data_IF_215485695208
#
_entry.id   IF_215485695208
#
_cell.length_a   1.000
_cell.length_b   1.000
_cell.length_c   1.000
_cell.angle_alpha   90.00
_cell.angle_beta   90.00
_cell.angle_gamma   90.00
#
_symmetry.space_group_name_H-M   'P 1'
#
loop_
_entity.id
_entity.type
_entity.pdbx_description
1 polymer ?
#
# COMPACT_ATOMS: atom_id res chain seq x y z
N UNK A 1 34.61 -8.79 -0.34
CA UNK A 1 33.14 -8.37 0.61
C UNK A 1 32.17 -7.45 -0.61
N UNK A 2 31.10 -7.12 -0.10
CA UNK A 2 29.68 -6.67 -0.76
C UNK A 2 29.46 -5.81 -0.22
N UNK A 3 29.47 -4.18 -0.50
CA UNK A 3 28.79 -3.21 -0.25
C UNK A 3 27.83 -2.92 -1.11
N UNK A 4 26.32 -2.50 -1.02
CA UNK A 4 25.67 -1.67 -1.11
C UNK A 4 25.11 -0.72 -0.53
N UNK A 5 24.68 0.77 -1.30
CA UNK A 5 24.52 2.07 -0.55
C UNK A 5 24.07 2.25 -1.44
N UNK A 6 22.34 2.79 -0.59
CA UNK A 6 21.29 4.03 -1.21
C UNK A 6 21.06 5.35 -0.63
N UNK A 7 20.50 5.85 -1.29
CA UNK A 7 20.04 7.26 -0.61
C UNK A 7 19.31 8.22 -1.24
N UNK A 8 18.46 8.66 -0.91
CA UNK A 8 17.11 9.28 -0.95
C UNK A 8 17.31 10.43 -2.31
N UNK A 9 18.19 10.91 -2.21
CA UNK A 9 18.62 12.05 -2.87
C UNK A 9 19.03 11.43 -4.70
N UNK A 10 19.09 9.80 -4.45
CA UNK A 10 20.04 9.60 -5.98
C UNK A 10 18.65 9.85 -7.17
N UNK A 11 19.01 10.51 -7.91
CA UNK A 11 17.82 11.73 -9.45
C UNK A 11 17.26 10.19 -9.87
N UNK A 12 17.74 8.83 -9.80
CA UNK A 12 17.48 7.91 -10.58
C UNK A 12 16.32 7.21 -9.95
N UNK A 13 15.70 7.90 -8.71
CA UNK A 13 14.77 7.05 -7.66
C UNK A 13 13.44 7.43 -7.78
N UNK A 14 12.10 6.89 -8.46
CA UNK A 14 10.81 7.53 -8.50
C UNK A 14 10.26 6.84 -7.25
N UNK A 15 9.22 7.68 -6.89
CA UNK A 15 8.73 7.51 -5.94
C UNK A 15 8.57 5.98 -4.88
N UNK A 16 8.42 4.94 -6.42
CA UNK A 16 8.08 3.56 -5.73
C UNK A 16 9.44 2.85 -5.20
N UNK A 17 10.31 3.49 -5.89
CA UNK A 17 11.90 3.13 -5.06
C UNK A 17 11.78 3.71 -4.16
N UNK A 18 11.89 4.85 -4.01
CA UNK A 18 11.87 5.82 -2.27
C UNK A 18 10.91 4.94 -1.22
N UNK A 19 9.66 4.28 -2.03
CA UNK A 19 9.00 3.18 -0.92
C UNK A 19 9.33 2.50 -0.81
N UNK A 20 10.29 1.81 -1.56
CA UNK A 20 11.68 0.96 -1.41
C UNK A 20 12.38 0.57 -0.70
N UNK A 21 12.98 1.62 -0.44
CA UNK A 21 14.14 2.06 0.42
C UNK A 21 13.70 2.37 1.53
N UNK A 22 12.50 2.82 1.95
CA UNK A 22 11.84 3.14 3.40
C UNK A 22 11.41 1.50 3.51
N UNK A 23 11.11 0.60 2.83
CA UNK A 23 10.49 -0.97 3.07
C UNK A 23 11.79 -1.69 3.95
N UNK A 24 12.88 -1.18 2.69
CA UNK A 24 14.09 -1.73 3.59
C UNK A 24 14.64 -1.34 4.84
N UNK A 25 14.56 -0.26 4.72
CA UNK A 25 15.24 0.47 6.02
C UNK A 25 14.20 -0.15 7.29
N UNK A 26 12.93 -0.23 7.15
CA UNK A 26 11.97 -0.74 8.34
C UNK A 26 12.43 -1.91 8.58
N UNK A 27 12.36 -2.72 7.70
CA UNK A 27 12.80 -4.08 7.51
C UNK A 27 13.97 -4.43 8.13
N UNK A 28 15.37 -3.67 7.52
CA UNK A 28 16.23 -3.79 8.56
C UNK A 28 16.29 -3.28 9.73
N UNK A 29 15.66 -2.65 9.97
CA UNK A 29 15.61 -1.83 11.99
C UNK A 29 15.00 -3.11 12.53
N UNK A 30 13.98 -3.24 12.17
CA UNK A 30 13.04 -4.65 12.59
C UNK A 30 13.89 -5.40 12.96
N UNK A 31 14.72 -5.97 11.94
CA UNK A 31 15.65 -7.20 12.03
C UNK A 31 16.73 -6.87 13.01
N UNK A 32 16.91 -5.56 13.10
CA UNK A 32 18.54 -5.19 14.31
C UNK A 32 17.72 -5.36 15.37
N UNK A 33 16.97 -5.44 16.10
CA UNK A 33 16.10 -5.69 17.16
C UNK A 33 15.89 -7.42 17.13
N UNK A 34 15.50 -7.59 16.34
CA UNK A 34 15.33 -9.30 16.83
C UNK A 34 16.34 -10.41 15.99
N UNK A 35 17.29 -9.90 15.77
CA UNK A 35 18.35 -11.07 15.25
C UNK A 35 19.63 -10.34 15.70
N UNK A 36 19.88 -10.64 16.51
CA UNK A 36 22.25 -10.51 16.75
C UNK A 36 22.74 -10.47 15.83
N UNK A 37 23.50 -9.96 15.55
CA UNK A 37 24.68 -9.78 14.49
C UNK A 37 25.29 -11.01 14.18
N UNK A 38 25.71 -12.37 15.09
CA UNK A 38 26.04 -13.30 15.23
C UNK A 38 25.03 -13.88 14.48
N UNK A 39 24.12 -14.07 14.04
CA UNK A 39 23.11 -15.19 13.64
C UNK A 39 23.01 -14.62 12.59
N UNK A 40 23.86 -13.55 11.52
CA UNK A 40 23.81 -13.09 10.41
C UNK A 40 24.42 -13.80 9.57
N UNK A 41 24.07 -14.11 8.58
CA UNK A 41 24.82 -15.07 7.52
C UNK A 41 25.53 -13.99 7.25
N UNK A 42 27.27 -14.41 6.79
CA UNK A 42 28.34 -13.60 6.05
C UNK A 42 28.77 -12.21 6.96
N UNK A 43 28.16 -12.17 8.13
CA UNK A 43 28.52 -11.27 9.03
C UNK A 43 27.75 -9.70 8.59
N UNK A 44 26.53 -10.25 7.72
CA UNK A 44 25.61 -8.85 7.08
C UNK A 44 25.37 -8.27 8.61
N UNK A 45 25.64 -6.57 7.96
CA UNK A 45 25.78 -5.50 8.49
C UNK A 45 25.51 -4.47 8.24
N UNK A 46 24.16 -3.31 8.32
CA UNK A 46 24.09 -2.07 7.88
C UNK A 46 24.23 -1.33 8.85
N UNK A 47 23.67 0.08 8.18
CA UNK A 47 24.03 1.70 8.62
C UNK A 47 22.56 2.17 8.44
N UNK A 48 21.84 2.39 9.02
CA UNK A 48 20.77 3.22 9.01
C UNK A 48 20.50 4.42 9.49
N UNK A 49 20.55 5.22 7.93
CA UNK A 49 20.66 6.63 8.44
C UNK A 49 19.65 7.78 7.80
N UNK A 50 18.93 8.37 8.44
CA UNK A 50 17.14 9.71 7.88
C UNK A 50 17.04 9.45 6.56
N UNK A 51 18.40 9.51 5.79
CA UNK A 51 18.10 9.65 4.32
C UNK A 51 19.09 8.09 3.27
N UNK A 52 19.64 7.43 3.74
CA UNK A 52 19.94 6.17 3.44
C UNK A 52 20.50 5.35 4.20
N UNK A 53 20.76 4.21 3.34
CA UNK A 53 20.90 2.42 4.10
C UNK A 53 22.50 2.35 3.29
N UNK A 54 23.26 1.62 4.15
CA UNK A 54 24.82 1.08 3.62
C UNK A 54 24.53 -0.25 4.08
N UNK A 55 24.65 -1.20 3.43
CA UNK A 55 24.79 -2.80 3.55
C UNK A 55 26.36 -3.14 3.44
N UNK A 56 26.72 -4.27 4.09
CA UNK A 56 27.76 -4.76 3.84
C UNK A 56 27.86 -6.04 4.69
N UNK A 57 28.56 -6.99 3.35
CA UNK A 57 28.56 -8.62 4.15
C UNK A 57 30.06 -9.17 3.28
N UNK A 58 30.05 -10.64 3.82
CA UNK A 58 31.37 -11.39 3.26
C UNK A 58 30.89 -12.68 3.00
N UNK A 59 31.07 -13.49 1.91
CA UNK A 59 30.93 -15.02 1.60
C UNK A 59 30.27 -14.79 -0.06
N UNK A 60 29.52 -15.24 0.26
CA UNK A 60 28.53 -15.80 -0.84
C UNK A 60 27.08 -14.75 -1.37
N UNK A 61 27.35 -13.72 -2.08
CA UNK A 61 26.04 -12.31 -2.13
C UNK A 61 24.74 -14.12 -1.90
N UNK A 62 24.37 -14.72 -2.72
CA UNK A 62 23.29 -15.39 -2.90
C UNK A 62 22.69 -15.68 -1.39
N UNK A 63 23.57 -16.51 -0.39
CA UNK A 63 23.14 -16.88 0.77
C UNK A 63 22.98 -15.76 1.48
N UNK A 64 23.56 -14.67 1.37
CA UNK A 64 23.11 -13.57 2.45
C UNK A 64 21.83 -13.03 1.68
N UNK A 65 21.70 -13.03 1.09
CA UNK A 65 20.71 -12.01 -0.20
C UNK A 65 19.15 -13.19 0.37
N UNK A 66 19.67 -14.02 -0.49
CA UNK A 66 18.81 -15.73 0.00
C UNK A 66 17.48 -15.42 1.58
N UNK A 67 18.50 -15.55 2.74
CA UNK A 67 18.51 -15.18 3.81
C UNK A 67 18.00 -13.95 4.27
N UNK A 68 18.09 -13.09 3.88
CA UNK A 68 17.51 -11.53 4.32
C UNK A 68 15.83 -11.32 3.66
N UNK A 69 16.43 -11.82 2.58
CA UNK A 69 14.79 -11.72 1.60
C UNK A 69 13.46 -12.81 2.11
N UNK A 70 14.13 -14.16 2.80
CA UNK A 70 13.19 -14.80 3.74
C UNK A 70 13.03 -14.52 5.05
N UNK A 71 13.96 -13.63 5.99
CA UNK A 71 12.86 -13.23 6.81
C UNK A 71 12.52 -11.77 7.05
N UNK A 72 12.80 -11.13 5.82
CA UNK A 72 12.14 -10.15 5.50
C UNK A 72 10.19 -9.71 4.57
N UNK A 73 10.16 -11.57 4.38
CA UNK A 73 8.95 -11.51 3.41
C UNK A 73 8.94 -13.01 3.68
N UNK A 74 7.73 -13.12 4.90
CA UNK A 74 7.08 -13.94 6.02
C UNK A 74 5.23 -14.48 5.19
N UNK A 75 5.31 -15.71 5.56
CA UNK A 75 3.78 -16.06 5.40
C UNK A 75 3.36 -16.85 7.00
N UNK A 76 2.36 -16.42 7.08
CA UNK A 76 1.78 -16.72 8.83
C UNK A 76 0.46 -17.18 8.62
N UNK A 77 0.14 -18.51 8.52
CA UNK A 77 -1.41 -18.60 8.82
C UNK A 77 -2.40 -18.25 7.17
N UNK A 78 -1.43 -18.68 6.91
CA UNK A 78 -2.03 -18.66 4.97
C UNK A 78 -2.00 -16.51 4.48
N UNK A 79 -1.68 -15.71 5.38
CA UNK A 79 -1.47 -14.40 5.10
C UNK A 79 -0.11 -14.06 4.77
N UNK A 80 0.44 -13.21 4.05
CA UNK A 80 1.20 -12.05 4.01
C UNK A 80 2.11 -11.40 5.74
N UNK A 81 3.46 -11.77 5.99
CA UNK A 81 3.66 -11.12 6.89
C UNK A 81 4.70 -10.34 6.57
N UNK A 82 4.75 -9.36 6.66
CA UNK A 82 5.88 -8.37 6.35
C UNK A 82 6.92 -8.17 7.68
N UNK A 83 7.70 -8.14 7.89
CA UNK A 83 8.98 -7.92 8.83
C UNK A 83 8.94 -6.55 9.16
N UNK A 84 9.27 -5.33 8.11
CA UNK A 84 9.15 -4.35 8.35
C UNK A 84 7.94 -3.22 8.38
N UNK A 85 6.41 -4.12 8.75
CA UNK A 85 5.33 -3.82 9.38
C UNK A 85 4.84 -4.28 10.61
N UNK A 86 5.95 -5.22 11.20
CA UNK A 86 6.27 -5.92 12.71
C UNK A 86 4.66 -6.61 12.50
N UNK A 87 4.37 -7.65 11.76
CA UNK A 87 3.22 -7.59 11.34
C UNK A 87 2.71 -8.74 12.60
N UNK A 88 3.60 -9.50 13.27
CA UNK A 88 3.10 -9.89 14.08
C UNK A 88 2.31 -9.22 15.66
N UNK A 89 2.89 -8.61 15.16
CA UNK A 89 1.99 -7.30 16.50
C UNK A 89 0.71 -6.59 16.14
N UNK A 90 0.59 -6.57 14.69
CA UNK A 90 -0.50 -6.38 14.19
C UNK A 90 -1.73 -6.70 14.43
N UNK A 91 -2.59 -6.33 14.33
CA UNK A 91 -4.05 -6.59 14.61
C UNK A 91 -4.17 -7.82 13.10
N UNK A 92 -5.04 -8.88 13.37
CA UNK A 92 -5.32 -9.48 12.33
C UNK A 92 -6.25 -9.08 10.89
N UNK A 93 -6.78 -8.11 11.78
CA UNK A 93 -7.75 -7.60 10.71
C UNK A 93 -6.68 -6.64 9.78
N UNK A 94 -6.17 -5.85 10.36
CA UNK A 94 -4.75 -4.87 9.41
C UNK A 94 -4.20 -6.12 8.78
N UNK A 95 -3.85 -7.53 9.23
CA UNK A 95 -2.92 -8.17 8.04
C UNK A 95 -3.63 -8.97 6.57
N UNK A 96 -4.80 -8.82 7.41
CA UNK A 96 -5.92 -9.39 6.18
C UNK A 96 -5.86 -8.13 4.97
N UNK A 97 -5.88 -6.81 5.44
CA UNK A 97 -5.82 -5.69 4.31
C UNK A 97 -4.46 -5.48 3.38
N UNK A 98 -3.54 -5.86 4.24
CA UNK A 98 -2.11 -5.85 4.01
C UNK A 98 -2.05 -7.01 2.89
N UNK A 99 -2.43 -8.06 3.40
CA UNK A 99 -2.03 -9.26 2.31
C UNK A 99 -3.34 -9.08 0.96
N UNK A 100 -4.67 -8.72 1.13
CA UNK A 100 -5.74 -8.54 0.06
C UNK A 100 -5.27 -7.51 -0.67
N UNK A 101 -4.42 -6.51 -0.38
CA UNK A 101 -4.08 -4.90 -0.82
C UNK A 101 -2.66 -5.41 -1.62
N UNK A 102 -1.77 -6.33 -1.18
CA UNK A 102 -0.97 -7.15 -1.78
C UNK A 102 -1.29 -7.64 -3.15
N UNK A 103 -1.96 -8.63 -2.94
CA UNK A 103 -2.96 -9.43 -4.23
C UNK A 103 -3.58 -9.28 -5.04
N UNK A 104 -4.02 -7.53 -4.40
CA UNK A 104 -4.64 -6.90 -5.69
C UNK A 104 -4.00 -5.59 -6.39
N UNK A 105 -2.49 -5.58 -6.02
CA UNK A 105 -1.69 -4.59 -6.63
C UNK A 105 -0.45 -5.05 -7.28
N UNK A 106 0.42 -5.48 -6.29
CA UNK A 106 1.77 -5.99 -6.38
C UNK A 106 1.78 -7.35 -7.18
N UNK A 107 0.76 -8.54 -6.45
CA UNK A 107 0.97 -9.44 -6.50
C UNK A 107 0.02 -9.97 -6.90
N UNK A 108 -0.79 -9.79 -8.43
CA UNK A 108 -2.13 -9.87 -9.07
C UNK A 108 -2.16 -11.65 -9.97
N UNK A 109 -0.78 -11.65 -10.08
CA UNK A 109 -0.81 -12.47 -11.37
C UNK A 109 -0.87 -13.83 -10.74
N UNK A 110 -1.65 -15.25 -10.53
CA UNK A 110 -1.49 -16.72 -10.09
C UNK A 110 0.30 -17.52 -10.07
N UNK A 111 1.21 -16.58 -11.17
CA UNK A 111 2.49 -17.02 -11.06
C UNK A 111 3.16 -16.51 -10.27
N UNK A 112 3.08 -15.66 -9.38
CA UNK A 112 3.94 -14.90 -8.59
C UNK A 112 3.58 -15.44 -6.90
N UNK A 113 2.98 -16.17 -7.49
CA UNK A 113 2.49 -16.58 -5.70
C UNK A 113 1.77 -18.36 -5.74
N UNK A 114 2.11 -18.85 -4.55
CA UNK A 114 1.72 -19.96 -4.45
C UNK A 114 0.42 -20.50 -3.64
N UNK A 115 -0.78 -20.18 -4.09
CA UNK A 115 -2.06 -20.48 -3.07
C UNK A 115 -2.12 -21.79 -2.56
N UNK A 116 -2.62 -22.20 -1.14
CA UNK A 116 -3.50 -23.07 -0.90
C UNK A 116 -5.02 -23.07 -0.63
N UNK A 117 -5.38 -22.49 -1.02
CA UNK A 117 -6.54 -22.18 -1.03
C UNK A 117 -7.67 -20.89 -1.03
N UNK A 118 -9.21 -20.87 -0.69
CA UNK A 118 -9.36 -19.59 0.01
C UNK A 118 -9.85 -19.83 1.50
N UNK A 119 -9.77 -18.89 1.97
CA UNK A 119 -9.90 -18.81 3.65
C UNK A 119 -11.30 -18.14 3.40
N UNK A 120 -11.74 -18.05 4.61
CA UNK A 120 -12.87 -16.84 4.64
C UNK A 120 -12.86 -16.89 6.41
N UNK A 121 -12.84 -15.53 6.39
CA UNK A 121 -12.64 -15.22 8.40
C UNK A 121 -14.12 -14.00 8.69
N UNK A 122 -14.47 -14.15 9.89
CA UNK A 122 -15.17 -13.23 10.09
C UNK A 122 -14.19 -12.39 11.30
N UNK A 123 -14.76 -11.00 10.68
CA UNK A 123 -14.42 -10.01 11.99
C UNK A 123 -15.36 -9.10 11.98
N UNK A 124 -14.98 -9.75 13.71
CA UNK A 124 -16.00 -8.79 14.74
C UNK A 124 -15.34 -7.63 14.80
N UNK A 125 -16.09 -6.22 14.89
CA UNK A 125 -15.89 -4.59 15.04
C UNK A 125 -16.52 -4.26 16.65
N UNK A 126 -17.94 -4.49 16.94
CA UNK A 126 -18.72 -4.28 17.87
C UNK A 126 -19.83 -6.07 18.42
N UNK A 127 -20.15 -5.55 19.20
CA UNK A 127 -20.88 -6.62 19.98
C UNK A 127 -22.43 -6.74 19.30
N UNK A 128 -22.76 -6.14 18.75
CA UNK A 128 -24.11 -5.69 18.33
C UNK A 128 -24.60 -6.02 16.65
N UNK A 129 -23.38 -5.92 16.02
CA UNK A 129 -23.34 -6.12 14.47
C UNK A 129 -22.77 -7.35 14.31
N UNK A 130 -23.96 -8.00 13.40
CA UNK A 130 -23.06 -9.32 12.42
C UNK A 130 -21.56 -9.31 11.96
N UNK A 131 -20.81 -9.89 12.38
CA UNK A 131 -19.07 -9.96 11.58
C UNK A 131 -19.37 -9.14 10.12
N UNK A 132 -18.10 -8.70 9.80
CA UNK A 132 -18.13 -8.81 8.25
C UNK A 132 -17.07 -10.04 8.04
N UNK A 133 -17.69 -10.67 7.08
CA UNK A 133 -17.16 -12.07 6.56
C UNK A 133 -16.18 -11.83 5.22
N UNK A 134 -14.72 -11.81 5.36
CA UNK A 134 -14.02 -11.71 4.65
C UNK A 134 -13.46 -12.78 4.25
N UNK A 135 -13.45 -13.05 2.87
CA UNK A 135 -12.43 -13.98 1.58
C UNK A 135 -11.14 -13.93 1.14
N UNK A 136 -10.12 -14.22 1.26
CA UNK A 136 -9.18 -14.27 1.00
C UNK A 136 -8.58 -15.68 0.44
N UNK A 137 -7.15 -15.71 -0.79
CA UNK A 137 -6.52 -16.76 -1.26
C UNK A 137 -5.39 -16.69 0.06
N UNK A 138 -5.22 -17.87 0.51
CA UNK A 138 -4.31 -18.22 1.35
C UNK A 138 -3.06 -18.58 0.86
N UNK A 139 -1.60 -17.88 0.83
CA UNK A 139 -1.05 -18.88 0.64
C UNK A 139 0.26 -19.70 1.05
N UNK A 140 0.97 -20.25 0.40
CA UNK A 140 2.39 -21.27 1.08
C UNK A 140 3.22 -20.17 0.64
N UNK A 141 3.67 -19.40 -0.29
CA UNK A 141 5.14 -18.24 -0.40
C UNK A 141 4.45 -17.73 -1.78
N UNK A 142 5.68 -16.93 -1.68
CA UNK A 142 5.06 -15.63 -3.05
C UNK A 142 6.65 -15.33 -3.43
N UNK A 143 6.64 -14.67 -5.04
CA UNK A 143 7.68 -14.51 -5.55
C UNK A 143 9.03 -13.40 -4.85
N UNK A 144 8.50 -12.57 -3.97
CA UNK A 144 9.52 -11.72 -3.26
C UNK A 144 10.40 -12.73 -2.62
N UNK A 145 10.52 -13.96 -2.01
CA UNK A 145 11.09 -14.85 -1.43
C UNK A 145 12.26 -15.64 -1.87
N UNK A 146 12.06 -15.56 -3.09
CA UNK A 146 13.17 -16.55 -3.98
C UNK A 146 13.76 -15.84 -4.75
N UNK A 147 13.46 -14.22 -4.66
CA UNK A 147 14.07 -13.31 -5.79
C UNK A 147 15.49 -13.08 -5.85
N UNK A 148 15.99 -13.94 -4.69
CA UNK A 148 17.96 -13.71 -5.23
C UNK A 148 18.53 -14.74 -6.17
N UNK A 149 17.76 -15.40 -6.26
CA UNK A 149 17.82 -16.10 -7.96
C UNK A 149 18.06 -15.62 -9.11
N UNK A 150 17.52 -13.64 -8.85
CA UNK A 150 17.56 -12.89 -9.89
C UNK A 150 18.27 -11.68 -9.96
N UNK A 151 18.48 -11.82 -8.87
CA UNK A 151 19.98 -10.74 -8.03
C UNK A 151 21.53 -11.60 -7.95
N UNK A 152 21.74 -12.60 -8.22
CA UNK A 152 22.95 -13.53 -8.36
C UNK A 152 23.22 -14.68 -9.46
N UNK A 153 24.07 -14.52 -10.26
CA UNK A 153 24.57 -15.49 -10.66
C UNK A 153 24.56 -16.75 -10.22
N UNK A 154 24.76 -17.67 -11.69
CA UNK A 154 25.04 -19.17 -11.42
C UNK A 154 26.07 -19.35 -9.84
N UNK A 155 26.84 -18.81 -9.97
CA UNK A 155 28.08 -19.06 -8.85
C UNK A 155 27.73 -18.32 -7.72
N UNK A 156 26.70 -17.71 -7.26
CA UNK A 156 25.96 -16.87 -5.98
C UNK A 156 26.59 -15.35 -5.63
N UNK A 157 27.36 -14.87 -6.96
CA UNK A 157 27.73 -13.31 -6.83
C UNK A 157 26.80 -12.20 -7.04
N UNK A 158 26.58 -11.24 -6.66
CA UNK A 158 25.84 -10.22 -6.91
C UNK A 158 26.09 -9.92 -8.59
N UNK A 159 24.64 -9.74 -9.39
CA UNK A 159 24.90 -9.15 -10.53
C UNK A 159 25.20 -7.82 -10.69
N UNK A 160 25.92 -7.82 -11.57
CA UNK A 160 26.67 -6.35 -12.17
C UNK A 160 25.35 -5.18 -13.48
N UNK A 161 25.24 -6.44 -13.93
CA UNK A 161 24.26 -6.11 -15.33
C UNK A 161 22.47 -5.92 -15.13
N UNK A 162 22.05 -4.91 -15.86
CA UNK A 162 20.78 -4.56 -15.77
C UNK A 162 20.19 -6.01 -16.20
N UNK A 163 19.05 -5.98 -15.01
CA UNK A 163 17.47 -7.05 -15.61
C UNK A 163 16.20 -6.46 -15.63
N UNK A 164 15.59 -6.99 -16.49
CA UNK A 164 14.43 -6.86 -16.61
C UNK A 164 13.47 -6.84 -15.62
N UNK A 165 12.65 -6.18 -15.32
CA UNK A 165 11.77 -5.70 -14.04
C UNK A 165 10.26 -6.30 -14.23
N UNK A 166 10.23 -7.59 -13.48
CA UNK A 166 8.90 -7.72 -13.41
C UNK A 166 7.48 -7.02 -13.18
N UNK A 167 6.59 -6.98 -13.67
CA UNK A 167 5.55 -5.78 -13.66
C UNK A 167 4.69 -5.68 -12.06
N UNK A 168 4.99 -7.14 -11.49
CA UNK A 168 4.93 -6.96 -10.26
C UNK A 168 5.65 -6.37 -9.16
N UNK A 169 6.98 -5.96 -9.17
CA UNK A 169 7.98 -5.04 -8.75
C UNK A 169 7.58 -3.32 -8.63
N UNK A 170 6.98 -3.70 -10.07
CA UNK A 170 6.71 -1.93 -10.57
C UNK A 170 5.13 -1.85 -10.70
N UNK A 171 4.19 -2.07 -9.73
CA UNK A 171 3.02 -2.20 -10.47
C UNK A 171 2.53 -1.04 -11.04
N UNK A 172 1.98 -1.17 -12.45
CA UNK A 172 1.46 -0.27 -13.68
C UNK A 172 2.80 0.27 -14.18
N UNK A 173 3.73 -0.30 -13.83
CA UNK A 173 4.90 -0.73 -15.44
C UNK A 173 4.94 -1.43 -16.31
N UNK A 174 4.26 -1.05 -17.30
CA UNK A 174 3.71 -2.25 -18.53
C UNK A 174 5.03 -1.92 -19.64
N UNK A 175 5.52 -3.55 -19.76
CA UNK A 175 5.72 -3.77 -21.18
C UNK A 175 5.22 -2.85 -22.36
N UNK A 176 6.28 -1.74 -22.79
CA UNK A 176 5.49 -1.26 -23.21
C UNK A 176 4.59 -1.88 -25.05
N UNK A 177 5.11 -3.18 -25.17
CA UNK A 177 4.81 -3.97 -26.62
C UNK A 177 5.05 -5.18 -25.93
N UNK A 178 3.81 -5.89 -25.70
CA UNK A 178 3.95 -7.45 -25.16
C UNK A 178 4.72 -8.33 -26.84
N UNK A 179 4.69 -8.17 -27.84
CA UNK A 179 5.43 -8.68 -28.90
C UNK A 179 6.60 -8.30 -29.18
N UNK A 180 7.15 -7.50 -28.72
CA UNK A 180 8.58 -7.08 -28.06
C UNK A 180 9.56 -6.88 -27.00
N UNK A 181 9.16 -8.17 -25.75
CA UNK A 181 8.94 -8.27 -24.68
C UNK A 181 10.38 -7.91 -24.01
N UNK A 182 11.39 -8.91 -25.09
CA UNK A 182 12.94 -8.72 -25.02
C UNK A 182 13.31 -6.87 -25.30
N UNK A 183 12.88 -6.52 -26.46
CA UNK A 183 13.56 -4.89 -26.34
C UNK A 183 12.84 -3.99 -25.90
N UNK A 184 11.54 -4.08 -25.21
CA UNK A 184 10.49 -2.64 -24.27
C UNK A 184 10.62 -3.20 -22.98
N UNK A 185 11.24 -4.17 -23.13
CA UNK A 185 11.36 -4.41 -21.27
C UNK A 185 11.48 -3.37 -20.09
N UNK A 186 11.07 -3.24 -19.17
CA UNK A 186 11.90 -2.40 -18.06
C UNK A 186 13.05 -3.08 -17.49
N UNK A 187 14.03 -2.26 -17.52
CA UNK A 187 15.13 -2.92 -16.87
C UNK A 187 16.04 -1.81 -15.88
N UNK A 188 15.71 -2.49 -15.00
CA UNK A 188 17.12 -1.73 -14.01
C UNK A 188 18.36 -2.76 -13.51
N UNK A 189 19.00 -1.76 -12.30
CA UNK A 189 20.03 -2.14 -12.06
C UNK A 189 19.89 -3.84 -11.10
N UNK A 190 20.71 -4.43 -10.85
CA UNK A 190 19.90 -5.07 -9.16
C UNK A 190 20.31 -4.56 -8.12
N UNK A 191 20.44 -3.12 -7.80
CA UNK A 191 20.31 -3.10 -6.53
C UNK A 191 19.53 -2.11 -6.65
N UNK A 192 18.55 -1.21 -7.36
CA UNK A 192 17.64 -0.58 -7.90
C UNK A 192 16.48 -2.02 -7.90
N UNK A 193 16.32 -3.22 -8.67
CA UNK A 193 15.51 -4.16 -8.47
C UNK A 193 15.05 -4.83 -6.79
N UNK A 194 16.52 -4.85 -6.41
CA UNK A 194 16.56 -4.87 -4.84
C UNK A 194 15.66 -4.76 -3.89
N UNK A 195 15.73 -3.18 -4.25
CA UNK A 195 14.90 -2.06 -3.45
C UNK A 195 13.46 -2.12 -3.68
N UNK A 196 13.06 -2.43 -4.93
CA UNK A 196 11.83 -2.29 -5.35
C UNK A 196 10.97 -3.39 -4.91
N UNK A 197 11.42 -4.60 -4.46
CA UNK A 197 11.03 -5.54 -3.27
C UNK A 197 10.12 -5.43 -2.33
N UNK A 198 11.11 -4.17 -1.90
CA UNK A 198 10.06 -3.90 -0.68
C UNK A 198 9.81 -2.64 -0.63
N UNK A 199 9.25 -2.16 -1.32
CA UNK A 199 7.95 -1.29 -1.86
C UNK A 199 6.56 -1.50 -1.28
N UNK A 200 5.96 -2.72 -0.99
CA UNK A 200 5.24 -3.23 -0.51
C UNK A 200 4.69 -2.80 1.02
N UNK A 201 6.04 -3.10 1.42
CA UNK A 201 6.35 -2.86 3.10
C UNK A 201 6.11 -1.51 3.47
N UNK A 202 6.52 -0.45 2.52
CA UNK A 202 6.40 1.20 2.92
C UNK A 202 5.00 1.91 2.10
N UNK A 203 4.20 0.88 1.25
CA UNK A 203 3.02 1.38 1.01
C UNK A 203 1.78 1.22 1.74
N UNK A 204 0.82 1.68 1.35
CA UNK A 204 -0.55 1.83 2.08
C UNK A 204 -1.58 1.26 1.30
N UNK A 205 -2.95 0.51 1.85
CA UNK A 205 -3.94 -0.40 0.51
C UNK A 205 -5.18 -0.02 1.36
N UNK A 206 -5.81 0.25 0.41
CA UNK A 206 -7.09 0.50 0.43
C UNK A 206 -8.19 0.01 -0.25
N UNK A 207 -9.18 -0.66 0.34
CA UNK A 207 -10.75 -1.36 -0.61
C UNK A 207 -11.20 0.50 -1.24
N UNK A 208 -11.58 -0.21 -1.70
CA UNK A 208 -12.22 1.11 -3.27
C UNK A 208 -13.90 0.83 -2.62
N UNK A 209 -14.65 1.80 -2.76
CA UNK A 209 -15.77 1.67 -2.51
C UNK A 209 -16.57 2.80 -3.11
N UNK A 210 -16.01 3.49 -4.66
CA UNK A 210 -16.28 4.37 -5.26
C UNK A 210 -17.84 3.86 -5.92
N UNK A 211 -18.72 5.47 -5.61
CA UNK A 211 -20.00 5.19 -6.49
C UNK A 211 -19.81 6.31 -7.92
N UNK A 212 -18.36 7.07 -7.76
CA UNK A 212 -18.70 7.79 -8.82
C UNK A 212 -17.67 7.07 -10.13
N UNK A 213 -17.08 5.86 -9.81
CA UNK A 213 -16.04 5.66 -10.73
C UNK A 213 -16.82 3.88 -11.35
N UNK A 214 -16.42 3.00 -12.46
CA UNK A 214 -17.32 2.16 -12.16
C UNK A 214 -16.23 0.89 -11.49
N UNK A 215 -16.60 -0.15 -11.04
CA UNK A 215 -16.50 -0.79 -9.86
C UNK A 215 -15.12 -1.76 -10.01
N UNK A 216 -14.34 -1.79 -11.19
CA UNK A 216 -13.54 -2.83 -12.05
C UNK A 216 -12.19 -2.48 -11.24
N UNK A 217 -12.23 -1.48 -10.37
CA UNK A 217 -10.96 -1.21 -9.36
C UNK A 217 -11.47 -1.47 -7.56
N UNK A 218 -10.94 -2.22 -7.41
CA UNK A 218 -11.04 -3.33 -5.83
C UNK A 218 -9.68 -2.62 -5.02
N UNK A 219 -8.84 -2.14 -5.29
CA UNK A 219 -7.87 -1.74 -4.37
C UNK A 219 -6.92 -0.18 -4.69
N UNK A 220 -6.86 0.48 -4.07
CA UNK A 220 -6.02 2.18 -4.47
C UNK A 220 -4.71 1.42 -3.43
N UNK A 221 -3.90 2.00 -4.42
CA UNK A 221 -2.19 1.80 -3.57
C UNK A 221 -2.13 2.87 -3.44
N UNK A 222 -1.17 3.05 -2.36
CA UNK A 222 -0.65 4.56 -1.84
C UNK A 222 0.78 4.38 -2.02
N UNK A 223 1.61 4.99 -2.52
CA UNK A 223 2.59 5.39 -2.70
C UNK A 223 3.10 6.46 -2.08
N UNK A 224 3.61 6.74 -1.00
CA UNK A 224 3.98 7.88 -0.22
C UNK A 224 5.20 8.57 -1.05
N UNK A 225 5.61 10.04 -0.95
CA UNK A 225 6.52 10.76 -1.17
C UNK A 225 7.57 11.04 0.20
N UNK A 226 8.46 10.24 0.01
CA UNK A 226 9.47 9.98 1.46
C UNK A 226 10.70 10.94 1.15
N UNK A 227 10.43 11.69 1.98
CA UNK A 227 12.20 13.00 2.06
C UNK A 227 13.05 12.37 3.38
N UNK A 228 12.27 11.50 4.17
CA UNK A 228 13.07 11.38 5.16
C UNK A 228 12.53 9.63 5.81
N UNK A 229 13.42 9.11 5.63
CA UNK A 229 13.66 7.77 5.86
C UNK A 229 12.98 7.34 7.46
N UNK A 230 13.48 7.64 8.42
CA UNK A 230 13.09 7.44 9.86
C UNK A 230 11.66 7.65 10.35
N UNK A 231 11.53 8.96 10.07
CA UNK A 231 10.23 9.96 9.62
C UNK A 231 9.07 8.71 9.23
N UNK A 232 9.42 8.73 7.89
CA UNK A 232 8.33 7.85 7.84
C UNK A 232 8.16 6.60 7.99
N UNK A 233 9.43 6.00 8.85
CA UNK A 233 9.24 4.85 9.66
C UNK A 233 8.16 4.87 10.53
N UNK A 234 8.58 5.95 11.58
CA UNK A 234 8.02 6.20 12.41
C UNK A 234 6.35 6.30 12.40
N UNK A 235 5.91 7.28 10.95
CA UNK A 235 4.37 6.66 11.05
C UNK A 235 4.15 5.54 10.30
N UNK A 236 4.59 5.24 9.57
CA UNK A 236 4.26 3.85 8.59
C UNK A 236 4.04 2.83 10.23
N UNK A 237 4.78 2.62 10.87
CA UNK A 237 5.07 1.28 12.26
C UNK A 237 4.19 2.02 13.13
N UNK A 238 3.53 3.27 13.13
CA UNK A 238 2.88 3.97 14.34
C UNK A 238 1.62 2.64 15.06
N UNK A 239 1.75 2.48 16.37
CA UNK A 239 1.01 1.57 16.69
C UNK A 239 -0.78 1.80 16.33
N UNK A 240 -0.99 2.67 16.79
CA UNK A 240 -2.47 3.22 16.06
C UNK A 240 -2.89 2.90 14.92
N UNK A 241 -1.59 2.80 13.75
CA UNK A 241 -1.71 2.43 12.16
C UNK A 241 -1.91 1.00 12.18
N UNK A 242 -1.24 0.09 13.10
CA UNK A 242 -0.78 -1.66 13.27
C UNK A 242 -2.30 -2.03 14.15
N UNK A 243 -2.76 -1.46 14.65
CA UNK A 243 -4.36 -1.60 15.33
C UNK A 243 -5.33 -1.39 14.32
N UNK A 244 -5.13 -0.53 14.04
CA UNK A 244 -6.68 0.08 13.29
C UNK A 244 -7.25 -1.05 12.54
N UNK A 245 -8.47 -0.76 12.06
CA UNK A 245 -9.37 -1.58 11.99
C UNK A 245 -9.72 -2.29 10.71
N UNK A 246 -10.01 -3.34 10.12
CA UNK A 246 -10.28 -3.35 8.46
C UNK A 246 -10.91 -2.28 8.04
N UNK A 247 -12.14 -1.39 8.56
CA UNK A 247 -12.51 -0.65 8.59
C UNK A 247 -11.92 0.88 8.02
N UNK A 248 -11.07 1.35 9.14
CA UNK A 248 -10.02 2.52 8.61
C UNK A 248 -9.52 1.78 7.15
N UNK A 249 -9.63 1.05 6.53
CA UNK A 249 -8.96 0.97 5.11
C UNK A 249 -9.86 0.15 4.14
N UNK A 250 -10.75 1.05 4.43
CA UNK A 250 -12.15 1.59 2.80
C UNK A 250 -12.04 2.93 2.60
N UNK A 251 -11.79 3.19 1.96
CA UNK A 251 -12.02 4.50 0.95
C UNK A 251 -12.90 4.59 -0.29
N UNK A 252 -14.16 5.89 -0.20
CA UNK A 252 -14.92 6.14 -0.87
C UNK A 252 -13.82 6.42 -2.62
N UNK A 253 -13.02 6.64 -2.67
CA UNK A 253 -12.35 7.31 -3.67
C UNK A 253 -10.99 7.27 -3.77
N UNK A 254 -10.13 7.74 -4.47
CA UNK A 254 -8.80 7.97 -5.12
C UNK A 254 -8.11 9.30 -3.91
N UNK A 255 -9.18 10.16 -3.77
CA UNK A 255 -8.99 11.22 -3.41
C UNK A 255 -9.19 10.90 -1.78
N UNK A 256 -10.32 10.11 -1.65
CA UNK A 256 -10.49 9.67 -0.43
C UNK A 256 -9.30 9.20 0.58
N UNK A 257 -8.81 7.64 -0.40
CA UNK A 257 -7.88 7.11 -0.16
C UNK A 257 -6.66 8.09 0.45
N UNK A 258 -6.26 8.69 -0.46
CA UNK A 258 -5.07 9.72 -0.35
C UNK A 258 -5.17 10.73 0.49
N UNK A 259 -5.93 11.13 1.23
CA UNK A 259 -6.49 12.09 2.44
C UNK A 259 -6.57 11.42 3.38
N UNK A 260 -7.07 10.38 3.35
CA UNK A 260 -7.50 9.14 4.46
C UNK A 260 -5.45 8.57 5.15
N UNK A 261 -4.99 8.06 4.25
CA UNK A 261 -3.31 8.16 4.81
C UNK A 261 -2.67 9.44 4.80
N UNK A 262 -2.98 10.52 4.35
CA UNK A 262 -2.29 11.43 4.76
C UNK A 262 -2.23 12.15 6.03
N UNK A 263 -3.56 12.10 6.50
CA UNK A 263 -4.54 12.58 7.74
C UNK A 263 -4.41 11.41 8.67
N UNK A 264 -4.05 10.42 8.53
CA UNK A 264 -3.91 9.10 10.08
C UNK A 264 -3.62 9.61 10.69
N UNK A 265 -2.42 10.27 11.21
CA UNK A 265 -1.98 11.09 12.27
C UNK A 265 -2.23 12.05 12.50
N UNK A 266 -3.10 12.45 13.28
CA UNK A 266 -3.57 13.97 13.95
C UNK A 266 -2.42 14.70 14.12
N UNK A 267 -2.55 15.91 13.15
CA UNK A 267 -2.01 17.02 13.90
C UNK A 267 -2.39 17.82 14.73
N UNK A 268 -1.26 18.13 15.69
CA UNK A 268 -1.39 19.23 16.67
C UNK A 268 -1.63 20.26 16.08
N UNK A 269 -2.44 21.02 16.32
CA UNK A 269 -2.86 22.29 15.43
C UNK A 269 -1.52 23.00 15.06
N UNK A 270 -0.97 23.45 16.32
CA UNK A 270 0.44 23.97 16.35
C UNK A 270 1.44 23.98 15.04
N UNK A 271 1.74 22.36 14.95
CA UNK A 271 3.11 22.17 14.44
C UNK A 271 2.73 22.71 12.87
N UNK A 272 1.63 22.29 12.27
CA UNK A 272 0.89 22.04 10.52
C UNK A 272 2.13 21.33 9.55
N UNK A 273 2.48 20.26 10.89
CA UNK A 273 3.89 19.76 9.45
C UNK A 273 3.58 18.34 9.45
N UNK A 274 2.90 17.82 8.29
CA UNK A 274 2.30 16.55 7.90
C UNK A 274 3.70 15.73 7.98
N UNK A 275 4.09 14.43 8.57
CA UNK A 275 4.93 13.65 8.22
C UNK A 275 5.63 12.93 6.92
N UNK A 276 4.26 13.19 6.49
CA UNK A 276 4.20 12.29 4.15
C UNK A 276 3.81 13.73 3.81
N UNK A 277 4.39 14.41 3.21
CA UNK A 277 3.92 15.85 2.15
C UNK A 277 2.78 15.39 1.10
N UNK A 278 3.22 14.19 0.42
CA UNK A 278 2.23 13.52 -0.41
C UNK A 278 2.14 12.40 -0.80
N UNK A 279 1.20 12.00 -1.60
CA UNK A 279 0.97 10.37 -1.90
C UNK A 279 0.60 10.56 -3.38
N UNK A 280 1.12 9.50 -4.61
CA UNK A 280 0.65 9.01 -5.43
C UNK A 280 -0.86 7.81 -5.18
N UNK A 281 -1.69 8.05 -5.67
CA UNK A 281 -3.16 6.76 -5.52
C UNK A 281 -3.10 6.56 -6.70
N UNK A 282 -3.31 5.55 -7.00
CA UNK A 282 -3.04 4.41 -8.03
C UNK A 282 -3.93 3.71 -8.04
N UNK A 283 -5.01 2.95 -8.87
CA UNK A 283 -5.70 1.91 -8.79
C UNK A 283 -5.47 0.84 -10.29
N UNK A 284 -5.47 -0.27 -10.03
CA UNK A 284 -5.24 -1.70 -10.89
C UNK A 284 -6.53 -2.11 -11.37
N UNK A 285 -6.79 -2.40 -12.69
CA UNK A 285 -7.71 -2.92 -13.02
C UNK A 285 -7.75 -3.13 -14.27
N UNK A 286 -8.62 -4.44 -14.84
CA UNK A 286 -8.37 -4.84 -15.97
C UNK A 286 -9.04 -4.08 -16.73
N UNK A 287 -8.66 -3.85 -18.07
CA UNK A 287 -8.84 -2.97 -18.98
C UNK A 287 -9.76 -3.72 -20.02
N UNK A 288 -10.83 -3.00 -20.96
CA UNK A 288 -11.35 -4.01 -21.81
C UNK A 288 -10.79 -4.68 -22.78
N UNK A 289 -9.46 -4.30 -23.43
CA UNK A 289 -8.89 -4.77 -24.46
C UNK A 289 -7.90 -6.08 -23.85
N UNK A 290 -7.60 -6.30 -22.47
CA UNK A 290 -6.79 -7.18 -21.40
C UNK A 290 -7.12 -7.45 -20.45
N UNK A 291 -7.99 -8.44 -20.26
CA UNK A 291 -8.84 -9.16 -19.04
C UNK A 291 -7.51 -10.15 -18.39
N UNK A 292 -6.69 -10.48 -18.94
CA UNK A 292 -5.27 -11.38 -18.19
C UNK A 292 -4.04 -9.95 -17.52
N UNK A 293 -3.82 -8.88 -18.19
CA UNK A 293 -2.69 -7.61 -17.55
C UNK A 293 -3.99 -6.74 -16.90
N UNK A 294 -4.02 -6.70 -15.95
CA UNK A 294 -4.02 -5.38 -15.07
C UNK A 294 -3.39 -4.41 -15.28
N UNK A 295 -4.04 -3.35 -15.84
CA UNK A 295 -2.88 -2.28 -16.09
C UNK A 295 -3.63 -0.98 -15.26
N UNK A 296 -2.63 0.08 -14.96
CA UNK A 296 -2.74 1.37 -13.80
C UNK A 296 -4.06 1.42 -14.77
N UNK A 297 -5.35 2.00 -13.87
CA UNK A 297 -6.24 2.05 -14.76
C UNK A 297 -6.55 3.77 -14.50
N UNK A 298 -5.74 4.00 -12.96
CA UNK A 298 -6.07 5.53 -13.05
C UNK A 298 -4.79 5.78 -11.69
N UNK A 299 -4.73 7.12 -11.58
CA UNK A 299 -3.89 7.97 -10.59
C UNK A 299 -4.01 8.98 -10.46
N UNK A 300 -3.94 9.62 -9.16
CA UNK A 300 -3.91 10.63 -8.12
C UNK A 300 -2.89 10.95 -7.51
N UNK A 301 -2.31 12.24 -7.88
CA UNK A 301 -1.48 12.63 -6.83
C UNK A 301 -2.49 13.66 -5.38
N UNK A 302 -1.99 13.48 -4.44
CA UNK A 302 -2.51 14.05 -3.30
C UNK A 302 -1.68 14.79 -2.32
N UNK A 303 -1.75 16.21 -1.75
CA UNK A 303 -0.89 16.80 -1.62
C UNK A 303 -1.38 17.12 0.09
N UNK A 304 -0.37 17.43 0.88
CA UNK A 304 -1.20 17.71 2.03
C UNK A 304 -1.08 19.60 1.75
N UNK A 305 -2.22 19.95 2.66
CA UNK A 305 -2.33 21.21 2.34
C UNK A 305 -3.69 21.42 3.76
N UNK A 306 -2.41 22.10 4.70
CA UNK A 306 -3.29 22.72 6.09
C UNK A 306 -5.29 22.55 5.86
N UNK A 307 -5.88 23.63 5.55
CA UNK A 307 -7.08 23.44 5.12
C UNK A 307 -7.39 22.72 4.33
N UNK A 308 -7.14 22.04 3.51
CA UNK A 308 -7.63 20.59 2.78
C UNK A 308 -8.05 19.48 3.65
N UNK A 309 -6.49 19.32 4.42
CA UNK A 309 -6.78 18.05 5.58
C UNK A 309 -7.93 18.44 6.37
N UNK A 310 -7.78 19.68 7.06
CA UNK A 310 -8.49 20.07 8.40
C UNK A 310 -9.90 19.51 7.76
N UNK A 311 -10.26 20.46 6.84
CA UNK A 311 -11.83 20.10 6.43
C UNK A 311 -12.37 18.51 5.72
N UNK A 312 -10.64 17.97 5.23
CA UNK A 312 -11.18 16.28 4.78
C UNK A 312 -11.54 15.58 6.13
N UNK A 313 -10.55 16.50 7.83
CA UNK A 313 -10.88 15.37 8.88
C UNK A 313 -12.99 15.73 9.75
N UNK A 314 -12.75 17.15 9.49
CA UNK A 314 -14.10 17.65 9.86
C UNK A 314 -14.79 16.42 8.95
N UNK A 315 -15.14 16.08 7.95
CA UNK A 315 -15.72 15.58 6.45
C UNK A 315 -16.06 14.05 7.29
N UNK A 316 -14.52 13.72 7.72
CA UNK A 316 -14.65 11.76 8.25
C UNK A 316 -15.23 12.14 9.53
N UNK A 317 -15.29 13.03 10.11
CA UNK A 317 -16.07 13.05 11.09
C UNK A 317 -17.69 12.84 11.41
N UNK A 318 -18.19 13.90 10.39
CA UNK A 318 -19.87 14.40 10.25
C UNK A 318 -19.85 13.14 9.14
N UNK A 319 -19.19 12.55 8.42
CA UNK A 319 -19.79 11.35 7.16
C UNK A 319 -18.62 10.08 7.53
N UNK A 320 -19.17 9.28 8.70
CA UNK A 320 -18.07 8.14 8.84
C UNK A 320 -18.85 7.21 7.53
N UNK A 321 -17.92 6.18 8.03
CA UNK A 321 -18.04 5.02 7.18
C UNK A 321 -18.80 4.05 8.34
N UNK A 322 -20.45 3.41 7.54
CA UNK A 322 -20.91 2.71 8.55
C UNK A 322 -20.65 1.34 8.49
N UNK A 323 -21.00 0.31 9.56
CA UNK A 323 -21.37 -0.87 9.29
C UNK A 323 -22.60 -1.00 8.90
N UNK A 324 -23.30 -2.17 7.66
CA UNK A 324 -24.29 -2.17 7.33
C UNK A 324 -24.73 -3.72 7.35
N UNK A 325 -25.91 -4.55 7.85
CA UNK A 325 -25.89 -5.72 8.26
C UNK A 325 -27.03 -6.00 6.46
N UNK A 326 -26.27 -7.33 5.72
CA UNK A 326 -26.88 -7.25 4.75
C UNK A 326 -28.36 -8.17 4.90
N UNK A 327 -29.18 -8.10 4.05
CA UNK A 327 -30.00 -8.12 3.94
C UNK A 327 -30.61 -9.82 4.60
N UNK A 328 -32.44 -10.32 4.97
CA UNK A 328 -32.24 -11.25 5.76
C UNK A 328 -31.64 -13.29 4.96
N UNK A 329 -31.26 -12.74 3.93
CA UNK A 329 -30.86 -13.66 3.07
C UNK A 329 -29.75 -13.89 2.56
N UNK A 330 -28.79 -12.99 2.96
CA UNK A 330 -27.26 -12.62 3.25
C UNK A 330 -26.82 -12.77 4.48
N UNK A 331 -25.81 -13.74 4.86
CA UNK A 331 -24.93 -13.60 6.19
C UNK A 331 -24.22 -12.47 6.30
N UNK A 332 -24.17 -11.77 7.61
CA UNK A 332 -22.73 -10.70 7.69
C UNK A 332 -23.05 -9.44 7.72
N UNK A 333 -22.10 -8.61 7.75
CA UNK A 333 -22.11 -7.14 7.43
C UNK A 333 -21.60 -6.24 6.12
N UNK A 334 -21.46 -5.39 6.07
CA UNK A 334 -20.19 -4.56 5.08
C UNK A 334 -20.20 -3.28 5.43
N UNK A 335 -19.32 -2.60 4.90
CA UNK A 335 -18.49 -1.40 5.21
C UNK A 335 -19.44 -0.76 3.82
N UNK A 336 -20.21 0.43 4.69
CA UNK A 336 -20.94 1.67 3.19
C UNK A 336 -19.59 2.31 3.77
N UNK A 337 -19.35 2.99 2.53
CA UNK A 337 -18.38 4.30 2.67
C UNK A 337 -19.47 5.55 2.25
N UNK A 338 -19.27 6.94 2.57
CA UNK A 338 -20.14 7.91 2.44
C UNK A 338 -20.02 8.51 0.89
N UNK A 339 -20.93 8.78 0.35
CA UNK A 339 -20.95 8.86 -1.10
C UNK A 339 -20.32 10.68 -1.22
N UNK A 340 -21.05 11.54 -0.02
CA UNK A 340 -20.46 12.97 0.08
C UNK A 340 -19.04 12.83 0.41
N UNK A 341 -18.84 12.23 1.00
CA UNK A 341 -17.02 11.84 1.58
C UNK A 341 -15.98 12.43 0.36
N UNK A 342 -16.69 10.84 -0.59
CA UNK A 342 -16.31 10.86 -1.60
C UNK A 342 -15.99 11.66 -2.41
N UNK A 343 -16.81 12.64 -2.72
CA UNK A 343 -17.01 14.03 -3.66
C UNK A 343 -16.22 15.32 -3.20
N UNK A 344 -16.35 15.40 -1.52
CA UNK A 344 -15.40 16.21 -0.81
C UNK A 344 -14.07 15.42 -1.20
N UNK A 345 -13.40 14.68 -0.71
CA UNK A 345 -12.18 14.32 -1.13
C UNK A 345 -11.84 14.67 -2.47
N UNK A 346 -12.53 14.13 -3.49
CA UNK A 346 -12.19 14.36 -4.64
C UNK A 346 -11.78 15.91 -5.03
N UNK A 347 -12.45 17.11 -4.55
CA UNK A 347 -12.05 18.28 -5.03
C UNK A 347 -11.32 18.25 -3.76
N UNK A 348 -10.76 18.21 -2.85
CA UNK A 348 -10.02 18.86 -1.94
C UNK A 348 -8.74 18.16 -2.37
N UNK A 349 -8.47 16.53 -2.43
CA UNK A 349 -7.68 16.13 -3.21
C UNK A 349 -6.83 17.28 -4.59
N UNK A 350 -7.61 17.72 -5.07
CA UNK A 350 -7.63 19.00 -6.56
C UNK A 350 -7.60 20.62 -5.53
N UNK A 351 -7.10 20.76 -4.98
CA UNK A 351 -7.27 21.97 -4.45
C UNK A 351 -8.76 23.10 -4.40
N UNK A 352 -9.48 22.17 -4.41
CA UNK A 352 -10.97 22.88 -5.15
C UNK A 352 -11.29 22.98 -3.50
N UNK A 353 -12.33 23.95 -3.45
CA UNK A 353 -13.51 23.60 -2.44
C UNK A 353 -14.51 22.73 -1.93
N UNK A 354 -14.16 22.25 -0.91
CA UNK A 354 -15.32 21.30 -0.72
C UNK A 354 -16.35 21.39 -1.42
N UNK A 355 -17.61 22.19 -1.72
CA UNK A 355 -18.46 22.37 -1.67
C UNK A 355 -18.30 22.30 -3.64
N UNK A 356 -17.32 22.35 -4.20
CA UNK A 356 -17.14 22.36 -5.61
C UNK A 356 -18.02 21.45 -6.72
N UNK A 357 -18.59 21.92 -7.59
CA UNK A 357 -19.57 20.94 -8.31
C UNK A 357 -21.09 20.65 -7.88
N UNK A 358 -21.09 20.42 -6.40
CA UNK A 358 -22.25 19.65 -5.87
C UNK A 358 -23.73 20.60 -6.15
N UNK A 359 -23.87 21.99 -6.64
CA UNK A 359 -24.91 22.30 -7.91
C UNK A 359 -25.06 21.60 -8.43
N UNK A 360 -24.34 20.82 -9.45
CA UNK A 360 -24.51 20.31 -10.73
C UNK A 360 -25.43 18.66 -10.11
N UNK A 361 -24.80 18.13 -8.67
CA UNK A 361 -25.28 17.18 -8.57
C UNK A 361 -26.62 16.64 -7.55
N UNK A 362 -26.84 18.12 -6.86
CA UNK A 362 -28.40 18.17 -6.71
C UNK A 362 -29.26 18.23 -7.79
N UNK A 363 -28.86 18.79 -9.22
CA UNK A 363 -29.74 18.65 -10.14
C UNK A 363 -30.18 17.34 -10.78
N UNK A 364 -29.07 16.24 -10.64
CA UNK A 364 -29.45 14.51 -10.51
C UNK A 364 -30.52 14.16 -9.99
N UNK A 365 -31.52 13.46 -9.69
CA UNK A 365 -32.41 13.06 -9.40
C UNK A 365 -32.22 11.66 -8.61
N UNK A 366 -31.11 11.07 -9.64
CA UNK A 366 -30.35 9.84 -8.45
C UNK A 366 -29.46 10.18 -7.32
N UNK A 367 -28.39 11.84 -8.03
CA UNK A 367 -27.36 11.37 -6.65
C UNK A 367 -27.76 12.23 -5.70
N UNK A 368 -29.11 13.19 -5.89
CA UNK A 368 -29.75 14.11 -4.99
C UNK A 368 -30.62 13.03 -3.82
N UNK A 369 -30.62 11.80 -4.47
CA UNK A 369 -31.72 11.01 -3.53
C UNK A 369 -30.64 10.45 -2.66
N UNK A 370 -29.22 10.28 -3.21
CA UNK A 370 -28.06 9.57 -2.54
C UNK A 370 -27.64 10.92 -1.12
N UNK A 371 -27.21 11.88 -1.65
CA UNK A 371 -27.07 13.37 -0.87
C UNK A 371 -27.76 13.25 0.09
N UNK A 372 -29.09 13.00 -0.14
CA UNK A 372 -30.43 13.08 1.22
C UNK A 372 -30.08 12.78 2.34
N UNK A 373 -29.59 11.34 2.31
CA UNK A 373 -29.42 10.28 2.97
C UNK A 373 -28.25 10.91 3.88
N UNK A 374 -27.51 11.51 3.92
CA UNK A 374 -26.13 12.26 4.10
C UNK A 374 -26.71 13.94 4.34
N UNK A 375 -27.71 14.23 4.69
CA UNK A 375 -28.09 15.90 5.23
C UNK A 375 -27.42 16.12 6.23
N UNK A 376 -27.69 15.40 6.99
CA UNK A 376 -26.95 16.05 8.09
C UNK A 376 -25.65 15.94 8.94
N UNK A 377 -24.65 15.10 8.10
CA UNK A 377 -23.57 15.23 8.00
C UNK A 377 -23.11 16.20 7.20
N UNK A 378 -23.40 16.30 5.96
CA UNK A 378 -23.53 17.89 5.51
C UNK A 378 -24.15 19.04 5.45
N UNK A 379 -25.19 19.07 6.19
CA UNK A 379 -25.60 20.20 7.21
C UNK A 379 -24.03 20.61 8.39
N UNK A 380 -23.42 19.65 8.57
CA UNK A 380 -22.67 20.13 9.97
C UNK A 380 -20.92 20.75 9.16
N UNK A 381 -21.21 20.14 8.02
CA UNK A 381 -19.87 20.84 7.19
C UNK A 381 -19.98 22.33 6.92
N UNK A 382 -20.91 23.13 6.91
CA UNK A 382 -21.67 24.46 6.70
C UNK A 382 -21.45 25.24 8.20
#
# INVERSE_FOLDING_TARGET
MTELKFHLGDPSLTLIHRAGLAGLWMTLKQLEQEIPLDHRPGSLNWDLFARGIHLGWRGKDYEVIDWLLKESFQVEDGLISLRGLDSHSMRKDSQVIVHQGILGTFLQHGKTRKATGDQTQALQFDQESPPIIVKYKALETYAHRDFANQLCDKKGNWLHKPINIAGWLTPGAAVRHTAFTSDTGFEETPEMAFVLLYAPVACCYYILRSRLRDQRAQFALIIPDITHLETYASYRQDPHLRNASYQDFHASGLGDAGLKFLTHQEIAETSQQYQVPRCQVLTLGTVAWSSQQKSRTDLSTVETRYRACKNYQVSRGVLPDRIVVKRKDEEGSFIATSFARELIAENLARDHPWYSGFGDWINSNERFKQLSYERGGLYQMV
#
